data_IF_584177472341
#
_entry.id   IF_584177472341
#
_cell.length_a   1.000
_cell.length_b   1.000
_cell.length_c   1.000
_cell.angle_alpha   90.00
_cell.angle_beta   90.00
_cell.angle_gamma   90.00
#
_symmetry.space_group_name_H-M   'P 1'
#
loop_
_entity.id
_entity.type
_entity.pdbx_description
1 polymer ?
#
# COMPACT_ATOMS: atom_id res chain seq x y z
N UNK A 1 17.98 0.56 20.99
CA UNK A 1 17.08 1.53 20.23
C UNK A 1 16.15 1.18 19.33
N UNK A 2 15.16 1.44 18.81
CA UNK A 2 13.97 1.38 17.52
C UNK A 2 14.88 1.85 16.36
N UNK A 3 14.47 1.18 15.48
CA UNK A 3 14.81 2.62 14.15
C UNK A 3 13.45 2.59 13.61
N UNK A 4 13.64 3.69 12.66
CA UNK A 4 12.80 3.54 12.10
C UNK A 4 13.31 3.87 10.49
N UNK A 5 12.51 2.95 9.57
CA UNK A 5 12.81 3.15 8.17
C UNK A 5 11.75 4.25 7.65
N UNK A 6 12.08 4.68 6.73
CA UNK A 6 10.86 5.26 5.30
C UNK A 6 11.30 4.92 3.96
N UNK A 7 10.08 4.44 3.74
CA UNK A 7 10.48 3.61 2.47
C UNK A 7 9.65 4.95 1.32
N UNK A 8 10.31 4.81 -0.13
CA UNK A 8 9.23 5.54 -0.94
C UNK A 8 8.23 4.95 -1.45
N UNK A 9 7.15 5.32 -2.48
CA UNK A 9 6.94 4.69 -3.14
C UNK A 9 6.80 3.19 -3.36
N UNK A 10 5.35 2.21 -3.41
CA UNK A 10 5.94 1.20 -3.65
C UNK A 10 5.01 0.68 -4.28
N UNK A 11 3.67 1.36 -4.86
CA UNK A 11 3.17 0.93 -5.81
C UNK A 11 2.89 -0.95 -6.59
N UNK A 12 2.51 -1.54 -5.56
CA UNK A 12 2.31 -3.16 -5.77
C UNK A 12 3.47 -3.71 -5.68
N UNK A 13 4.32 -3.14 -5.92
CA UNK A 13 6.13 -4.00 -5.91
C UNK A 13 5.73 -4.76 -4.95
N UNK A 14 5.20 -5.39 -4.43
CA UNK A 14 5.45 -6.64 -3.46
C UNK A 14 6.58 -7.19 -3.35
N UNK A 15 7.55 -8.14 -4.01
CA UNK A 15 8.73 -8.89 -4.02
C UNK A 15 9.81 -7.59 -3.46
N UNK A 16 9.61 -6.72 -4.25
CA UNK A 16 10.92 -5.82 -4.18
C UNK A 16 10.60 -5.00 -2.71
N UNK A 17 9.99 -5.10 -1.83
CA UNK A 17 9.30 -4.97 -0.69
C UNK A 17 9.60 -5.32 0.42
N UNK A 18 9.92 -6.74 0.05
CA UNK A 18 10.08 -7.94 1.11
C UNK A 18 11.61 -7.98 0.59
N UNK A 19 12.12 -8.06 -0.63
CA UNK A 19 13.57 -7.92 -0.67
C UNK A 19 14.23 -6.92 0.01
N UNK A 20 13.61 -5.60 0.03
CA UNK A 20 14.24 -4.34 0.63
C UNK A 20 14.12 -4.55 2.33
N UNK A 21 12.91 -5.02 2.92
CA UNK A 21 12.73 -5.56 3.99
C UNK A 21 13.89 -6.75 4.71
N UNK A 22 14.66 -7.39 3.95
CA UNK A 22 15.57 -8.44 4.02
C UNK A 22 16.76 -7.81 4.27
N UNK A 23 16.87 -6.75 3.15
CA UNK A 23 18.45 -6.42 3.11
C UNK A 23 18.48 -5.39 4.03
N UNK A 24 17.57 -4.79 4.74
CA UNK A 24 17.58 -3.71 5.96
C UNK A 24 17.58 -4.23 7.22
N UNK A 25 17.89 -5.78 7.45
CA UNK A 25 16.99 -6.94 8.05
C UNK A 25 16.49 -6.27 9.39
N UNK A 26 14.95 -5.82 9.03
CA UNK A 26 14.08 -5.48 9.61
C UNK A 26 13.98 -5.83 10.82
N UNK A 27 14.07 -5.64 12.45
CA UNK A 27 13.78 -6.26 13.51
C UNK A 27 12.34 -5.82 13.97
N UNK A 28 11.91 -6.99 14.73
CA UNK A 28 10.47 -7.25 15.98
C UNK A 28 10.44 -5.39 16.20
N UNK A 29 11.53 -4.92 16.70
CA UNK A 29 11.81 -3.52 17.25
C UNK A 29 11.48 -2.13 16.05
N UNK A 30 11.88 -2.51 15.34
CA UNK A 30 11.45 -1.17 13.89
C UNK A 30 10.18 -0.95 13.39
N UNK A 31 10.48 -0.12 12.89
CA UNK A 31 8.94 0.59 12.57
C UNK A 31 10.01 0.43 10.55
N UNK A 32 8.65 0.55 9.86
CA UNK A 32 8.45 0.87 7.93
C UNK A 32 7.54 1.56 7.82
N UNK A 33 7.99 3.00 7.70
CA UNK A 33 6.49 4.26 7.31
C UNK A 33 7.09 4.01 5.81
N UNK A 34 5.83 4.14 5.14
CA UNK A 34 5.76 4.45 3.34
C UNK A 34 5.82 5.74 3.83
N UNK A 35 5.99 6.23 2.24
CA UNK A 35 5.58 7.78 2.20
C UNK A 35 3.72 8.41 1.33
N UNK A 36 3.59 6.64 1.30
CA UNK A 36 2.00 6.91 0.34
C UNK A 36 2.29 6.24 -1.12
N UNK A 37 1.40 5.73 -1.90
CA UNK A 37 1.57 5.32 -2.85
C UNK A 37 1.90 3.96 -2.80
N UNK A 38 1.27 3.02 -1.87
CA UNK A 38 1.34 1.83 -1.33
C UNK A 38 0.91 1.07 -2.78
N UNK A 39 0.25 1.25 -3.46
CA UNK A 39 -0.78 0.40 -4.55
C UNK A 39 -0.94 1.53 -5.99
N UNK A 40 -1.56 0.60 -6.72
CA UNK A 40 -1.53 1.24 -8.23
C UNK A 40 0.08 0.63 -9.18
N UNK A 41 -0.28 0.69 -10.32
CA UNK A 41 0.85 0.16 -11.10
C UNK A 41 1.59 -1.11 -10.96
N UNK A 42 2.03 -1.49 -10.35
CA UNK A 42 2.44 -3.47 -9.80
C UNK A 42 1.16 -4.07 -9.91
N UNK A 43 1.94 -5.46 -9.64
CA UNK A 43 0.84 -6.44 -10.03
C UNK A 43 0.21 -6.89 -8.47
N UNK A 44 1.23 -6.68 -7.99
CA UNK A 44 0.67 -7.23 -6.25
C UNK A 44 0.29 -6.22 -5.33
N UNK A 45 -0.67 -5.85 -5.53
CA UNK A 45 -1.89 -4.45 -4.60
C UNK A 45 -2.34 -5.56 -3.53
N UNK A 46 -2.65 -6.65 -3.97
CA UNK A 46 -3.56 -7.05 -2.66
C UNK A 46 -2.84 -7.19 -1.58
N UNK A 47 -1.58 -7.98 -1.63
CA UNK A 47 -0.19 -8.41 -0.88
C UNK A 47 0.19 -7.58 -0.30
N UNK A 48 0.58 -6.08 -1.07
CA UNK A 48 1.00 -5.40 -0.48
C UNK A 48 0.31 -4.73 0.33
N UNK A 49 -1.41 -4.24 0.62
CA UNK A 49 -1.84 -3.95 1.53
C UNK A 49 -1.97 -5.10 2.34
N UNK A 50 -2.53 -6.04 2.26
CA UNK A 50 -2.22 -7.21 3.51
C UNK A 50 -1.28 -7.33 4.21
N UNK A 51 -0.01 -7.07 3.63
CA UNK A 51 0.71 -6.94 4.72
C UNK A 51 1.36 -5.42 5.56
N UNK A 52 0.71 -4.77 5.00
CA UNK A 52 0.58 -3.34 5.81
C UNK A 52 -0.63 -3.48 7.04
N UNK A 53 -1.57 -4.04 6.93
CA UNK A 53 -2.57 -4.58 7.77
C UNK A 53 -2.40 -5.55 8.59
N UNK A 54 -1.57 -6.64 8.43
CA UNK A 54 -1.30 -7.66 9.46
C UNK A 54 -0.14 -7.27 10.14
N UNK A 55 0.70 -6.77 9.76
CA UNK A 55 1.95 -6.24 10.22
C UNK A 55 1.98 -4.80 11.16
N UNK A 56 2.09 -4.73 12.65
CA UNK A 56 2.02 -3.78 13.07
C UNK A 56 2.86 -2.37 12.90
N UNK A 57 4.17 -2.91 12.58
CA UNK A 57 5.79 -2.51 12.42
C UNK A 57 5.72 -1.27 11.06
N UNK A 58 4.47 -1.68 10.31
CA UNK A 58 4.02 -0.98 8.67
C UNK A 58 3.34 0.12 9.26
N UNK A 59 3.12 0.77 8.50
CA UNK A 59 2.39 1.77 8.31
C UNK A 59 2.42 2.91 6.96
N UNK A 60 1.57 3.73 6.72
CA UNK A 60 1.70 4.41 5.79
C UNK A 60 1.09 5.93 5.76
N UNK A 61 1.57 6.76 5.06
CA UNK A 61 0.66 7.83 4.76
C UNK A 61 -0.31 7.61 4.07
N UNK A 62 -1.34 8.58 3.03
CA UNK A 62 -2.11 8.03 2.43
C UNK A 62 -1.52 9.05 1.32
N UNK A 63 -0.85 8.40 -0.37
CA UNK A 63 -0.70 8.94 -1.43
C UNK A 63 -1.50 9.39 -2.31
N UNK A 64 -1.29 10.26 -3.27
CA UNK A 64 -2.67 10.62 -3.91
C UNK A 64 -3.08 9.31 -5.24
N UNK A 65 -2.41 8.41 -5.65
CA UNK A 65 -2.68 6.96 -6.06
C UNK A 65 -4.03 6.59 -5.01
N UNK A 66 -3.40 5.91 -3.95
CA UNK A 66 -4.43 5.89 -2.63
C UNK A 66 -5.30 6.19 -2.66
N UNK A 67 -5.65 7.68 -2.66
CA UNK A 67 -6.61 8.44 -2.12
C UNK A 67 -7.66 8.47 -3.72
N UNK A 68 -7.03 8.03 -4.53
CA UNK A 68 -7.88 8.25 -5.88
C UNK A 68 -9.16 6.81 -5.53
N UNK A 69 -8.08 5.74 -5.06
CA UNK A 69 -9.20 5.05 -4.75
C UNK A 69 -10.15 5.05 -3.65
N UNK A 70 -9.68 5.38 -2.78
CA UNK A 70 -10.28 5.58 -1.37
C UNK A 70 -11.70 6.74 -1.65
N UNK A 71 -11.80 7.74 -2.53
CA UNK A 71 -12.71 8.87 -3.12
C UNK A 71 -13.17 7.84 -3.92
N UNK A 72 -12.68 7.20 -5.02
CA UNK A 72 -13.61 6.70 -6.01
C UNK A 72 -14.42 5.36 -4.90
N UNK A 73 -14.16 4.57 -4.38
CA UNK A 73 -14.89 3.84 -3.14
C UNK A 73 -16.10 4.47 -2.28
N UNK A 74 -15.27 5.60 -1.96
CA UNK A 74 -16.83 6.53 -1.31
C UNK A 74 -17.75 7.44 -1.84
N UNK A 75 -17.76 6.76 -3.47
CA UNK A 75 -18.27 7.36 -4.41
C UNK A 75 -18.09 9.13 -4.73
N UNK A 76 -17.16 8.68 -5.03
CA UNK A 76 -16.72 10.27 -5.77
C UNK A 76 -16.82 9.83 -7.06
N UNK A 77 -17.33 10.37 -8.09
CA UNK A 77 -17.54 10.65 -9.92
C UNK A 77 -16.27 10.76 -10.55
N UNK A 78 -14.87 11.17 -10.07
CA UNK A 78 -13.66 11.21 -10.47
C UNK A 78 -13.52 10.31 -11.18
N UNK A 79 -13.04 10.46 -12.20
CA UNK A 79 -12.47 9.52 -13.52
C UNK A 79 -11.50 8.86 -13.13
N UNK A 80 -11.09 7.15 -12.99
CA UNK A 80 -10.01 6.75 -12.38
C UNK A 80 -9.01 6.62 -13.53
N UNK A 81 -7.89 6.64 -13.68
CA UNK A 81 -6.86 6.39 -14.81
C UNK A 81 -6.41 5.02 -14.81
N UNK A 82 -6.54 4.41 -16.14
CA UNK A 82 -6.69 2.92 -16.39
C UNK A 82 -5.43 1.89 -15.18
N UNK A 83 -4.52 2.88 -15.16
CA UNK A 83 -3.80 1.92 -13.81
C UNK A 83 -4.19 1.51 -12.15
N UNK A 84 -5.27 2.70 -12.37
CA UNK A 84 -6.18 3.17 -11.07
C UNK A 84 -7.17 1.80 -11.09
N UNK A 85 -7.53 1.88 -12.48
CA UNK A 85 -8.69 1.54 -12.93
C UNK A 85 -8.60 -0.39 -12.43
N UNK A 86 -7.35 -0.85 -13.17
CA UNK A 86 -7.26 -2.11 -12.53
C UNK A 86 -6.58 -2.85 -11.70
N UNK A 87 -6.19 -1.81 -10.75
CA UNK A 87 -5.96 -2.00 -8.95
C UNK A 87 -7.35 -1.46 -8.90
N UNK A 88 -8.48 -1.12 -9.24
CA UNK A 88 -9.49 -1.36 -8.48
C UNK A 88 -10.28 -2.21 -8.52
N UNK A 89 -10.27 -3.10 -9.56
CA UNK A 89 -10.84 -4.27 -10.60
C UNK A 89 -10.08 -5.40 -9.31
N UNK A 90 -8.78 -5.72 -9.05
CA UNK A 90 -7.69 -6.22 -8.50
C UNK A 90 -8.66 -6.40 -7.25
N UNK A 91 -8.62 -5.39 -6.39
CA UNK A 91 -9.52 -5.27 -4.84
C UNK A 91 -10.40 -4.94 -4.39
N UNK A 92 -11.67 -5.41 -5.48
CA UNK A 92 -13.13 -5.23 -5.64
C UNK A 92 -13.57 -6.43 -4.32
N UNK A 93 -12.96 -7.46 -4.39
CA UNK A 93 -13.65 -8.73 -3.59
C UNK A 93 -13.44 -8.20 -2.44
N UNK A 94 -12.21 -6.54 -1.75
CA UNK A 94 -12.17 -7.05 -0.22
C UNK A 94 -12.05 -4.90 -0.01
N UNK A 95 -12.98 -4.82 -1.10
CA UNK A 95 -12.93 -2.90 -0.94
C UNK A 95 -13.14 -2.33 0.30
N UNK A 96 -14.14 -3.20 0.55
CA UNK A 96 -14.48 -2.30 2.48
C UNK A 96 -13.78 -2.64 3.19
N UNK A 97 -12.73 -3.63 3.23
CA UNK A 97 -11.64 -3.91 4.02
C UNK A 97 -9.92 -2.67 3.70
N UNK A 98 -10.30 -3.28 2.35
CA UNK A 98 -9.17 -1.78 1.65
C UNK A 98 -9.82 -0.70 2.12
N UNK A 99 -10.62 -0.06 1.95
CA UNK A 99 -11.46 1.58 2.22
C UNK A 99 -10.71 1.73 3.34
N UNK A 100 -11.16 1.10 4.56
CA UNK A 100 -11.05 1.52 6.19
C UNK A 100 -9.76 1.36 6.52
N UNK A 101 -8.57 1.15 6.07
CA UNK A 101 -7.41 0.81 6.08
C UNK A 101 -6.74 2.17 5.58
#
# INVERSE_FOLDING_TARGET
MSRTIVVGDVHGCYDELLALVERVALKESDRLVCVGDLVVKGEKNREVLDLFMRDARFSSVLGNHDRALVEHWKGARAELKPAQERCRAELEDGRERYAAF
#
